data_IF_907955239598
#
_entry.id   IF_907955239598
#
_cell.length_a   1.000
_cell.length_b   1.000
_cell.length_c   1.000
_cell.angle_alpha   90.00
_cell.angle_beta   90.00
_cell.angle_gamma   90.00
#
_symmetry.space_group_name_H-M   'P 1'
#
loop_
_entity.id
_entity.type
_entity.pdbx_description
1 polymer ?
#
# COMPACT_ATOMS: atom_id res chain seq x y z
N UNK A 1 -26.33 3.70 -2.91
CA UNK A 1 -24.77 4.00 -3.19
C UNK A 1 -24.10 3.53 -4.06
N UNK A 2 -23.94 4.33 -5.36
CA UNK A 2 -22.52 3.62 -6.35
C UNK A 2 -21.49 3.83 -5.73
N UNK A 3 -20.58 3.07 -5.16
CA UNK A 3 -19.20 2.92 -4.94
C UNK A 3 -18.80 1.91 -5.33
N UNK A 4 -17.32 1.52 -6.48
CA UNK A 4 -16.99 0.83 -6.74
C UNK A 4 -15.41 0.85 -6.28
N UNK A 5 -14.78 -0.36 -6.32
CA UNK A 5 -13.16 -0.57 -5.74
C UNK A 5 -12.67 -1.01 -7.14
N UNK A 6 -11.85 -0.76 -7.65
CA UNK A 6 -11.38 -1.68 -9.13
C UNK A 6 -9.56 -1.62 -8.75
N UNK A 7 -9.50 -2.86 -8.54
CA UNK A 7 -8.14 -3.54 -8.48
C UNK A 7 -7.28 -3.71 -9.52
N UNK A 8 -5.76 -3.41 -9.64
CA UNK A 8 -4.91 -3.74 -10.45
C UNK A 8 -5.27 -2.18 -11.54
N UNK A 9 -5.94 -1.14 -11.32
CA UNK A 9 -5.96 -0.35 -12.15
C UNK A 9 -5.30 0.05 -13.48
N UNK A 10 -4.10 -0.31 -13.63
CA UNK A 10 -3.06 -0.20 -14.62
C UNK A 10 -3.30 -1.19 -15.44
N UNK A 11 -4.22 -2.26 -15.38
CA UNK A 11 -4.32 -3.29 -16.42
C UNK A 11 -5.15 -2.87 -17.16
N UNK A 12 -6.18 -1.71 -16.79
CA UNK A 12 -7.06 -1.30 -17.24
C UNK A 12 -7.48 -0.05 -18.05
N UNK A 13 -6.37 0.81 -18.23
CA UNK A 13 -6.01 2.12 -18.27
C UNK A 13 -7.30 2.84 -18.92
N UNK A 14 -7.62 2.44 -19.52
CA UNK A 14 -9.22 2.61 -20.33
C UNK A 14 -10.06 3.07 -19.30
N UNK A 15 -10.36 2.44 -18.32
CA UNK A 15 -11.68 3.18 -17.36
C UNK A 15 -11.39 4.23 -16.76
N UNK A 16 -10.19 4.67 -16.59
CA UNK A 16 -9.96 5.93 -16.52
C UNK A 16 -10.61 7.07 -16.89
N UNK A 17 -10.99 7.26 -18.39
CA UNK A 17 -11.71 7.98 -19.04
C UNK A 17 -13.68 7.70 -18.71
N UNK A 18 -14.05 6.74 -18.25
CA UNK A 18 -15.17 6.23 -17.76
C UNK A 18 -15.42 6.74 -16.31
N UNK A 19 -14.13 6.92 -15.57
CA UNK A 19 -14.35 7.20 -14.38
C UNK A 19 -14.32 8.62 -13.72
N UNK A 20 -13.62 9.26 -14.77
CA UNK A 20 -13.27 11.08 -15.09
C UNK A 20 -14.77 11.58 -15.68
N UNK A 21 -15.20 10.94 -16.30
CA UNK A 21 -16.79 11.19 -16.92
C UNK A 21 -18.15 11.26 -15.67
N UNK A 22 -17.64 10.16 -14.50
CA UNK A 22 -18.53 10.05 -13.76
C UNK A 22 -18.12 11.01 -12.65
N UNK A 23 -16.62 11.24 -12.41
CA UNK A 23 -16.73 12.05 -11.74
C UNK A 23 -16.92 13.48 -11.58
N UNK A 24 -16.62 13.46 -12.94
CA UNK A 24 -17.34 15.27 -13.54
C UNK A 24 -18.68 15.45 -13.24
N UNK A 25 -19.66 14.10 -13.48
CA UNK A 25 -21.21 14.54 -13.61
C UNK A 25 -21.28 14.54 -12.13
N UNK A 26 -20.71 13.55 -11.04
CA UNK A 26 -21.36 13.75 -9.49
C UNK A 26 -19.52 13.50 -8.58
N UNK A 27 -19.29 14.79 -8.39
CA UNK A 27 -17.99 15.59 -7.82
C UNK A 27 -18.27 14.66 -5.88
N UNK A 28 -19.24 13.68 -6.06
CA UNK A 28 -19.21 13.62 -4.15
C UNK A 28 -17.97 12.35 -4.17
N UNK A 29 -17.18 12.76 -3.07
CA UNK A 29 -16.04 11.72 -2.69
C UNK A 29 -16.39 10.70 -2.06
N UNK A 30 -15.23 9.87 -2.72
CA UNK A 30 -15.27 8.56 -2.20
C UNK A 30 -15.82 7.66 -2.79
N UNK A 31 -16.33 7.86 -4.25
CA UNK A 31 -16.98 7.04 -5.03
C UNK A 31 -16.15 5.71 -5.65
N UNK A 32 -14.86 6.04 -5.65
CA UNK A 32 -14.09 5.04 -6.37
C UNK A 32 -13.15 4.80 -5.56
N UNK A 33 -12.11 3.79 -4.92
CA UNK A 33 -11.02 3.15 -4.79
C UNK A 33 -10.42 2.84 -5.61
N UNK A 34 -9.31 2.92 -6.23
CA UNK A 34 -8.52 2.17 -7.26
C UNK A 34 -7.22 1.59 -6.47
N UNK A 35 -6.85 0.28 -6.70
CA UNK A 35 -5.81 0.07 -5.83
C UNK A 35 -4.61 -0.43 -7.64
N UNK A 36 -3.50 -0.70 -7.38
CA UNK A 36 -2.20 -0.91 -7.63
C UNK A 36 -1.04 -1.16 -7.31
N UNK A 37 -0.61 -2.02 -7.52
CA UNK A 37 1.41 -2.58 -7.66
C UNK A 37 2.01 -1.41 -7.86
N UNK A 38 1.16 -0.97 -8.93
CA UNK A 38 2.55 0.44 -10.09
C UNK A 38 1.97 1.67 -9.64
N UNK A 39 2.67 2.79 -9.48
CA UNK A 39 2.99 3.71 -9.43
C UNK A 39 1.75 4.82 -10.33
N UNK A 40 0.54 5.07 -10.12
CA UNK A 40 -0.54 5.27 -11.25
C UNK A 40 -0.09 7.01 -11.61
N UNK A 41 0.62 7.72 -10.90
CA UNK A 41 1.35 8.79 -11.44
C UNK A 41 2.11 8.79 -12.31
N UNK A 42 2.31 7.85 -12.66
CA UNK A 42 3.53 7.50 -13.81
C UNK A 42 2.89 7.15 -15.40
N UNK A 43 1.26 6.94 -15.27
CA UNK A 43 0.58 6.08 -16.45
C UNK A 43 0.30 8.25 -17.30
N UNK A 44 0.43 8.22 -18.21
CA UNK A 44 0.11 10.24 -18.36
C UNK A 44 -0.87 10.40 -18.55
N UNK A 45 -2.05 9.15 -18.65
CA UNK A 45 -2.90 9.09 -18.66
C UNK A 45 -3.57 9.35 -17.24
N UNK A 46 -3.66 8.87 -16.92
CA UNK A 46 -4.03 9.45 -15.17
C UNK A 46 -3.91 10.73 -14.47
N UNK A 47 -2.77 11.42 -14.88
CA UNK A 47 -2.13 12.64 -14.31
C UNK A 47 -3.18 13.46 -14.97
N UNK A 48 -3.66 13.21 -16.44
CA UNK A 48 -4.17 14.84 -17.19
C UNK A 48 -5.98 13.83 -17.10
N UNK A 49 -6.32 12.37 -16.63
CA UNK A 49 -7.91 12.38 -16.20
C UNK A 49 -8.21 12.91 -14.84
N UNK A 50 -7.43 12.64 -14.06
CA UNK A 50 -7.88 12.85 -12.22
C UNK A 50 -7.41 13.48 -11.42
N UNK A 51 -6.57 14.94 -12.33
CA UNK A 51 -6.22 15.69 -11.65
C UNK A 51 -6.79 16.60 -10.79
N UNK A 52 -6.76 17.07 -9.70
CA UNK A 52 -7.20 17.95 -8.56
C UNK A 52 -9.07 16.73 -7.97
N UNK A 53 -9.06 15.27 -8.62
CA UNK A 53 -10.27 14.44 -8.19
C UNK A 53 -9.51 13.12 -7.65
N UNK A 54 -8.74 13.03 -7.37
CA UNK A 54 -8.12 11.89 -6.75
C UNK A 54 -7.08 12.24 -5.82
N UNK A 55 -6.85 11.59 -4.58
CA UNK A 55 -5.72 11.34 -3.50
C UNK A 55 -5.22 9.81 -4.09
N UNK A 56 -3.86 10.00 -3.61
CA UNK A 56 -3.00 9.15 -3.31
C UNK A 56 -2.89 8.75 -2.54
N UNK A 57 -3.04 7.52 -1.69
CA UNK A 57 -2.53 6.79 -0.75
C UNK A 57 -2.10 5.68 -0.53
N UNK A 58 -0.23 6.22 -0.65
CA UNK A 58 0.98 5.44 -0.63
C UNK A 58 0.63 4.21 0.90
N UNK A 59 0.47 3.05 0.85
CA UNK A 59 0.82 2.29 1.36
C UNK A 59 2.20 1.90 1.97
N UNK A 60 2.67 2.05 3.58
CA UNK A 60 3.84 1.28 3.81
C UNK A 60 4.25 -0.13 4.09
N UNK A 61 5.17 -0.61 4.69
CA UNK A 61 5.14 -1.56 4.29
C UNK A 61 4.77 -1.74 6.05
N UNK A 62 3.81 -3.26 6.68
CA UNK A 62 3.26 -3.57 7.83
C UNK A 62 4.22 -3.14 8.87
N UNK A 63 3.60 -2.64 10.26
CA UNK A 63 4.04 -2.32 10.97
C UNK A 63 4.44 -3.46 11.99
N UNK A 64 5.16 -3.68 12.81
CA UNK A 64 5.39 -4.65 14.00
C UNK A 64 4.45 -5.30 14.78
N UNK A 65 3.27 -4.36 14.49
CA UNK A 65 1.98 -4.28 15.57
C UNK A 65 0.76 -5.30 14.55
N UNK A 66 0.93 -4.63 13.37
CA UNK A 66 0.13 -5.78 12.72
C UNK A 66 0.55 -6.98 11.94
N UNK A 67 2.02 -6.92 11.80
CA UNK A 67 2.28 -8.47 11.82
C UNK A 67 2.55 -9.71 12.90
N UNK A 68 2.48 -9.05 14.06
CA UNK A 68 2.19 -9.50 15.17
C UNK A 68 0.75 -10.08 15.92
N UNK A 69 0.17 -9.36 14.81
CA UNK A 69 -1.78 -8.90 15.02
C UNK A 69 -2.19 -8.53 16.57
N UNK A 70 -1.54 -7.54 16.70
CA UNK A 70 -1.48 -6.72 18.30
C UNK A 70 -2.46 -5.46 17.65
N UNK A 71 -3.43 -4.92 18.95
CA UNK A 71 -4.29 -4.03 19.11
C UNK A 71 -3.51 -2.64 18.87
N UNK A 72 -3.24 -1.68 18.00
CA UNK A 72 -2.26 -0.67 17.75
C UNK A 72 -2.65 0.39 18.39
N UNK A 73 -3.09 0.62 19.47
CA UNK A 73 -3.56 2.02 20.28
C UNK A 73 -2.24 3.03 20.04
N UNK A 74 -1.15 2.81 19.93
CA UNK A 74 -0.01 3.95 20.31
C UNK A 74 -0.26 4.98 19.54
N UNK A 75 -0.51 5.09 18.61
CA UNK A 75 -0.87 6.39 18.09
C UNK A 75 -2.10 7.67 18.83
N UNK A 76 -3.02 6.93 19.15
CA UNK A 76 -3.94 7.66 19.82
C UNK A 76 -3.27 7.57 21.04
N UNK A 77 -2.80 6.87 21.76
CA UNK A 77 -2.29 7.07 23.08
C UNK A 77 -1.29 8.04 23.26
N UNK A 78 -0.37 8.14 21.92
CA UNK A 78 0.74 9.23 21.78
C UNK A 78 0.31 10.51 21.70
N UNK A 79 -0.92 10.91 20.77
CA UNK A 79 -1.67 11.91 20.84
C UNK A 79 -1.91 12.75 21.82
N UNK A 80 -2.09 11.59 22.81
CA UNK A 80 -3.02 11.94 24.46
C UNK A 80 -1.75 11.91 25.82
N UNK A 81 -0.96 11.66 25.17
CA UNK A 81 0.31 11.46 25.53
C UNK A 81 0.23 10.80 26.62
N UNK A 82 -0.45 9.53 26.69
CA UNK A 82 -0.60 8.33 27.77
C UNK A 82 -0.04 6.65 26.84
N UNK A 83 1.00 7.16 26.23
CA UNK A 83 1.71 6.05 25.15
C UNK A 83 2.68 5.32 26.37
N UNK A 84 2.19 4.16 26.44
CA UNK A 84 2.88 3.02 27.18
C UNK A 84 3.56 2.36 26.73
N UNK A 85 5.59 2.44 26.81
CA UNK A 85 6.00 1.19 26.10
C UNK A 85 5.14 -0.19 26.50
N UNK A 86 5.29 -1.01 25.65
CA UNK A 86 5.18 -2.21 25.28
C UNK A 86 6.56 -2.94 25.29
N UNK A 87 6.03 -4.74 25.57
CA UNK A 87 7.29 -5.58 25.41
C UNK A 87 8.40 -5.13 24.17
N UNK A 88 9.72 -5.47 25.19
CA UNK A 88 10.90 -4.92 24.75
C UNK A 88 11.13 -6.46 23.51
N UNK A 89 11.41 -6.28 22.29
CA UNK A 89 12.04 -7.42 21.44
C UNK A 89 13.54 -6.99 21.80
N UNK A 90 14.40 -8.30 21.77
CA UNK A 90 15.74 -7.84 22.13
C UNK A 90 16.18 -9.36 21.40
N UNK A 91 17.56 -9.52 21.79
CA UNK A 91 18.72 -10.79 21.27
C UNK A 91 17.99 -10.84 19.70
N UNK A 92 17.98 -12.30 19.54
CA UNK A 92 17.88 -13.08 18.02
C UNK A 92 16.15 -12.84 17.56
N UNK A 93 15.43 -12.49 18.79
CA UNK A 93 13.73 -11.86 18.02
C UNK A 93 14.02 -10.96 17.23
N UNK A 94 14.89 -9.86 18.10
CA UNK A 94 15.37 -8.55 17.39
C UNK A 94 15.82 -8.34 15.75
N UNK A 95 16.74 -9.39 15.96
CA UNK A 95 17.49 -9.46 14.43
C UNK A 95 16.55 -10.00 13.80
N UNK A 96 15.96 -11.35 13.88
CA UNK A 96 14.94 -11.75 13.17
C UNK A 96 13.88 -10.93 12.27
N UNK A 97 13.38 -10.13 13.60
CA UNK A 97 12.18 -9.03 13.06
C UNK A 97 12.92 -7.60 12.20
N UNK A 98 14.63 -7.28 12.57
CA UNK A 98 14.83 -6.37 11.19
C UNK A 98 14.92 -7.07 10.30
N UNK A 99 15.37 -8.54 10.11
CA UNK A 99 15.73 -9.16 8.79
C UNK A 99 14.55 -9.42 8.06
N UNK A 100 13.53 -9.82 8.16
CA UNK A 100 12.16 -9.94 8.29
C UNK A 100 11.45 -8.94 7.70
N UNK A 101 11.61 -7.50 7.88
CA UNK A 101 11.22 -6.09 7.81
C UNK A 101 9.60 -6.34 8.16
N UNK A 102 8.92 -5.36 6.78
CA UNK A 102 7.65 -5.49 7.17
C UNK A 102 7.11 -5.23 5.60
N UNK A 103 7.74 -6.07 4.71
CA UNK A 103 7.05 -6.04 3.57
C UNK A 103 6.22 -7.80 3.18
N UNK A 104 5.04 -7.53 2.74
CA UNK A 104 3.94 -8.85 3.02
C UNK A 104 4.84 -10.34 2.55
N UNK A 105 5.50 -9.71 1.18
CA UNK A 105 6.31 -10.70 0.21
C UNK A 105 7.68 -11.33 0.97
N UNK A 106 8.20 -10.36 1.79
CA UNK A 106 9.52 -11.19 2.60
C UNK A 106 9.00 -11.72 3.67
N UNK A 107 8.09 -11.77 4.25
CA UNK A 107 7.27 -12.02 5.40
C UNK A 107 6.86 -13.29 5.51
N UNK A 108 6.28 -13.91 3.75
CA UNK A 108 5.82 -14.89 3.16
C UNK A 108 6.32 -15.78 3.04
N UNK A 109 8.23 -15.54 2.96
CA UNK A 109 9.40 -16.44 2.48
C UNK A 109 9.82 -17.38 3.36
N UNK A 110 9.42 -18.91 3.09
CA UNK A 110 10.40 -19.87 4.21
C UNK A 110 11.52 -20.12 4.06
N UNK A 111 12.24 -19.30 3.49
CA UNK A 111 13.70 -19.70 3.22
C UNK A 111 14.39 -18.20 2.32
N UNK A 112 15.58 -17.91 3.14
CA UNK A 112 16.21 -16.52 2.17
C UNK A 112 16.66 -16.52 1.23
N UNK A 113 16.83 -17.73 0.70
CA UNK A 113 17.63 -18.32 -0.84
C UNK A 113 16.73 -17.61 -2.00
N UNK A 114 17.65 -17.18 -2.89
CA UNK A 114 17.64 -16.11 -3.90
C UNK A 114 18.37 -17.28 -4.71
N UNK A 115 17.35 -18.25 -5.41
CA UNK A 115 18.00 -18.36 -6.84
C UNK A 115 16.58 -17.66 -7.81
N UNK A 116 17.64 -17.27 -8.61
CA UNK A 116 17.35 -16.64 -10.09
C UNK A 116 17.25 -14.92 -9.91
N UNK A 117 17.71 -14.40 -9.89
CA UNK A 117 18.09 -13.15 -10.50
C UNK A 117 17.83 -13.62 -12.30
N UNK A 118 16.58 -13.67 -12.84
CA UNK A 118 16.47 -13.33 -14.06
C UNK A 118 17.61 -12.84 -15.03
N UNK A 119 18.79 -13.52 -15.38
CA UNK A 119 19.51 -13.11 -16.30
C UNK A 119 18.92 -13.17 -17.72
N UNK A 120 17.85 -11.76 -17.97
CA UNK A 120 17.92 -11.92 -19.13
C UNK A 120 18.84 -11.04 -19.65
N UNK A 121 19.38 -11.78 -21.43
CA UNK A 121 20.60 -10.85 -21.72
C UNK A 121 20.08 -9.95 -22.05
N UNK A 122 20.85 -9.04 -22.06
CA UNK A 122 20.81 -7.72 -23.25
C UNK A 122 21.44 -7.86 -24.15
N UNK A 123 20.62 -7.14 -25.32
CA UNK A 123 20.66 -7.67 -26.50
C UNK A 123 21.85 -7.10 -27.02
#
# INVERSE_FOLDING_TARGET
MNRAIIDEIQRAPELLLAIKESVDTDQRPGRFLLTGSANLMRLPRVADSLAGRMEVVRLLPLAQSEIRSASNSFLRDAFQNEAKAGEPIVGDDLMAAVLAGGYPEALGRKTLSRSQIRQKPCP
#
